data_IF_760771533888
#
_entry.id   IF_760771533888
#
_cell.length_a   1.000
_cell.length_b   1.000
_cell.length_c   1.000
_cell.angle_alpha   90.00
_cell.angle_beta   90.00
_cell.angle_gamma   90.00
#
_symmetry.space_group_name_H-M   'P 1'
#
loop_
_entity.id
_entity.type
_entity.pdbx_description
1 polymer ?
#
# COMPACT_ATOMS: atom_id res chain seq x y z
N UNK A 1 21.94 -21.33 -65.35
CA UNK A 1 20.15 -21.19 -64.71
C UNK A 1 20.55 -21.82 -63.16
N UNK A 2 20.99 -22.70 -63.14
CA UNK A 2 21.10 -23.60 -61.82
C UNK A 2 21.34 -22.89 -60.45
N UNK A 3 22.35 -22.21 -60.24
CA UNK A 3 23.05 -20.93 -59.60
C UNK A 3 22.42 -20.15 -59.13
N UNK A 4 21.38 -19.18 -60.01
CA UNK A 4 20.38 -18.23 -59.44
C UNK A 4 19.11 -18.70 -58.83
N UNK A 5 18.88 -19.99 -59.25
CA UNK A 5 17.60 -20.58 -58.78
C UNK A 5 17.79 -20.49 -57.21
N UNK A 6 19.11 -21.30 -56.98
CA UNK A 6 19.68 -21.47 -55.56
C UNK A 6 19.34 -20.30 -54.76
N UNK A 7 20.11 -19.24 -55.12
CA UNK A 7 20.41 -17.92 -54.16
C UNK A 7 18.99 -17.53 -54.23
N UNK A 8 18.22 -17.63 -55.42
CA UNK A 8 17.01 -17.03 -54.90
C UNK A 8 15.51 -18.03 -53.51
N UNK A 9 16.33 -19.22 -53.79
CA UNK A 9 15.65 -20.19 -52.42
C UNK A 9 16.24 -19.81 -51.41
N UNK A 10 17.22 -19.79 -51.40
CA UNK A 10 17.86 -19.38 -50.08
C UNK A 10 17.48 -17.76 -49.39
N UNK A 11 17.73 -16.56 -50.27
CA UNK A 11 17.15 -15.56 -49.88
C UNK A 11 15.60 -15.34 -49.09
N UNK A 12 14.95 -16.32 -50.19
CA UNK A 12 13.06 -16.27 -50.04
C UNK A 12 13.20 -17.51 -48.17
N UNK A 13 13.98 -17.95 -47.70
CA UNK A 13 13.99 -19.12 -46.27
C UNK A 13 14.70 -17.54 -45.18
N UNK A 14 15.47 -16.72 -45.52
CA UNK A 14 15.82 -15.35 -44.43
C UNK A 14 15.24 -14.69 -44.18
N UNK A 15 13.73 -14.72 -44.82
CA UNK A 15 12.69 -13.54 -44.89
C UNK A 15 11.63 -14.47 -43.90
N UNK A 16 11.67 -15.25 -43.03
CA UNK A 16 10.60 -15.82 -42.29
C UNK A 16 11.31 -16.16 -41.31
N UNK A 17 11.65 -15.54 -40.27
CA UNK A 17 11.92 -15.83 -38.57
C UNK A 17 11.91 -14.41 -38.10
N UNK A 18 11.51 -13.44 -38.38
CA UNK A 18 11.72 -12.29 -37.11
C UNK A 18 10.24 -12.67 -36.33
N UNK A 19 9.36 -13.83 -36.10
CA UNK A 19 8.81 -13.52 -34.74
C UNK A 19 9.69 -12.56 -34.04
N UNK A 20 9.40 -11.46 -34.18
CA UNK A 20 9.40 -10.64 -32.72
C UNK A 20 8.51 -11.20 -32.06
N UNK A 21 8.46 -12.26 -30.93
CA UNK A 21 7.74 -12.82 -29.83
C UNK A 21 7.22 -11.09 -28.82
N UNK A 22 6.63 -10.54 -28.95
CA UNK A 22 6.37 -9.41 -28.26
C UNK A 22 6.50 -10.00 -26.78
N UNK A 23 6.90 -10.57 -25.99
CA UNK A 23 7.18 -10.86 -24.67
C UNK A 23 6.63 -9.68 -23.89
N UNK A 24 5.20 -9.58 -23.88
CA UNK A 24 4.70 -8.32 -22.78
C UNK A 24 5.63 -8.12 -21.39
N UNK A 25 5.56 -6.82 -21.29
CA UNK A 25 6.48 -6.24 -20.13
C UNK A 25 6.01 -7.03 -18.85
N UNK A 26 6.23 -7.29 -18.18
CA UNK A 26 6.07 -8.15 -16.93
C UNK A 26 6.23 -7.34 -15.25
N UNK A 27 5.57 -6.47 -14.89
CA UNK A 27 5.70 -6.15 -13.51
C UNK A 27 5.73 -6.45 -12.14
N UNK A 28 6.27 -6.71 -11.12
CA UNK A 28 5.66 -7.12 -9.77
C UNK A 28 5.67 -5.84 -8.98
N UNK A 29 4.28 -6.09 -8.47
CA UNK A 29 3.84 -5.00 -8.18
C UNK A 29 3.32 -5.46 -6.26
N UNK A 30 4.14 -4.53 -5.12
CA UNK A 30 4.49 -4.93 -4.40
C UNK A 30 3.59 -4.27 -3.44
N UNK A 31 2.75 -4.85 -2.53
CA UNK A 31 1.52 -4.38 -1.54
C UNK A 31 1.64 -4.91 -0.28
N UNK A 32 1.40 -3.71 0.31
CA UNK A 32 1.97 -3.53 1.84
C UNK A 32 0.49 -5.08 3.04
N UNK A 33 -0.39 -4.75 2.25
CA UNK A 33 -1.81 -5.32 2.97
C UNK A 33 -1.66 -7.01 2.22
N UNK A 34 -2.54 -7.91 3.25
CA UNK A 34 -2.70 -9.39 2.79
C UNK A 34 -3.64 -8.94 1.76
N UNK A 35 -3.63 -9.93 1.08
CA UNK A 35 -4.49 -10.70 0.09
C UNK A 35 -6.39 -10.07 0.33
N UNK A 36 -6.58 -10.78 1.61
CA UNK A 36 -7.61 -10.40 2.21
C UNK A 36 -8.08 -9.35 2.23
N UNK A 37 -7.57 -7.80 2.29
CA UNK A 37 -7.54 -6.50 2.74
C UNK A 37 -7.84 -6.28 1.20
N UNK A 38 -9.22 -5.23 1.26
CA UNK A 38 -9.59 -4.20 0.65
C UNK A 38 -8.62 -3.68 -0.82
N UNK A 39 -7.83 -3.28 -0.30
CA UNK A 39 -6.81 -1.84 -0.95
C UNK A 39 -5.85 -3.33 -1.94
N UNK A 40 -5.32 -4.60 -1.43
CA UNK A 40 -5.13 -5.36 -1.63
C UNK A 40 -5.57 -5.91 -3.02
N UNK A 41 -6.94 -6.35 -2.73
CA UNK A 41 -8.07 -6.99 -3.37
C UNK A 41 -8.42 -6.01 -4.82
N UNK A 42 -8.50 -4.48 -4.61
CA UNK A 42 -8.45 -3.41 -5.75
C UNK A 42 -7.21 -3.24 -6.72
N UNK A 43 -5.90 -3.40 -5.84
CA UNK A 43 -4.49 -3.46 -6.59
C UNK A 43 -4.37 -4.90 -7.92
N UNK A 44 -5.35 -6.19 -7.30
CA UNK A 44 -5.00 -7.13 -8.04
C UNK A 44 -6.40 -6.98 -9.25
N UNK A 45 -7.52 -6.69 -8.99
CA UNK A 45 -8.08 -5.45 -10.09
C UNK A 45 -7.54 -4.73 -11.16
N UNK A 46 -7.16 -3.93 -10.43
CA UNK A 46 -6.26 -3.28 -10.93
C UNK A 46 -5.33 -3.59 -12.29
N UNK A 47 -4.80 -4.72 -11.06
CA UNK A 47 -3.72 -5.48 -12.35
C UNK A 47 -4.37 -6.19 -13.76
N UNK A 48 -5.51 -6.74 -12.84
CA UNK A 48 -6.20 -7.75 -14.08
C UNK A 48 -6.27 -7.06 -15.18
N UNK A 49 -6.98 -5.68 -14.97
CA UNK A 49 -7.94 -4.56 -16.20
C UNK A 49 -6.71 -4.18 -16.86
N UNK A 50 -5.38 -3.85 -16.47
CA UNK A 50 -4.29 -3.42 -16.96
C UNK A 50 -3.85 -4.36 -17.82
N UNK A 51 -3.71 -5.66 -17.70
CA UNK A 51 -3.21 -6.50 -18.58
C UNK A 51 -4.18 -6.92 -19.44
N UNK A 52 -5.70 -6.71 -18.93
CA UNK A 52 -6.24 -7.33 -20.12
C UNK A 52 -6.66 -6.21 -21.34
N UNK A 53 -6.57 -4.70 -20.80
CA UNK A 53 -6.92 -3.58 -21.63
C UNK A 53 -5.75 -3.41 -22.57
N UNK A 54 -4.49 -3.74 -22.03
CA UNK A 54 -3.05 -4.19 -22.96
C UNK A 54 -2.93 -4.74 -23.90
N UNK A 55 -3.94 -5.68 -24.09
CA UNK A 55 -4.04 -7.01 -24.27
C UNK A 55 -2.89 -7.76 -24.42
N UNK A 56 -2.51 -7.65 -23.38
CA UNK A 56 -1.31 -9.08 -22.72
C UNK A 56 0.43 -8.10 -22.95
N UNK A 57 0.61 -6.80 -23.29
CA UNK A 57 1.28 -6.08 -23.48
C UNK A 57 2.23 -5.71 -22.21
N UNK A 58 1.57 -5.61 -21.15
CA UNK A 58 1.81 -5.01 -19.78
C UNK A 58 1.35 -6.26 -19.04
N UNK A 59 1.64 -7.25 -18.47
CA UNK A 59 1.25 -8.11 -16.87
C UNK A 59 1.73 -7.80 -15.73
N UNK A 60 0.73 -7.24 -14.81
CA UNK A 60 1.07 -6.92 -13.74
C UNK A 60 0.83 -8.18 -12.51
N UNK A 61 1.97 -8.56 -11.82
CA UNK A 61 1.45 -9.78 -11.51
C UNK A 61 1.88 -8.77 -9.55
N UNK A 62 0.99 -8.81 -8.88
CA UNK A 62 0.83 -8.53 -7.10
C UNK A 62 1.13 -9.33 -6.01
N UNK A 63 2.00 -8.86 -5.87
CA UNK A 63 2.57 -9.31 -3.92
C UNK A 63 2.15 -8.81 -2.88
N UNK A 64 0.89 -9.35 -2.55
CA UNK A 64 0.49 -9.16 -0.89
C UNK A 64 1.40 -9.49 0.52
N UNK A 65 0.81 -8.59 1.09
CA UNK A 65 1.47 -9.25 2.76
C UNK A 65 3.04 -8.35 2.78
N UNK A 66 3.47 -7.81 2.28
CA UNK A 66 4.52 -7.38 1.97
C UNK A 66 5.50 -8.39 1.63
N UNK A 67 5.02 -9.45 1.17
CA UNK A 67 5.82 -10.54 0.29
C UNK A 67 7.27 -10.38 -0.77
N UNK A 68 6.93 -9.69 -1.32
CA UNK A 68 8.11 -8.64 -1.93
C UNK A 68 9.09 -7.55 -1.75
N UNK A 69 7.84 -6.47 -0.82
CA UNK A 69 8.79 -5.71 -0.35
C UNK A 69 8.03 -5.59 1.22
N UNK A 70 9.07 -5.20 2.78
CA UNK A 70 8.11 -5.45 3.19
C UNK A 70 7.14 -3.43 3.63
N UNK A 71 6.07 -3.49 3.71
CA UNK A 71 5.48 -2.07 4.04
C UNK A 71 6.27 -0.72 3.73
N UNK A 72 7.46 -1.17 4.74
CA UNK A 72 7.89 0.52 5.28
C UNK A 72 9.34 0.62 4.27
N UNK A 73 9.45 -0.81 2.80
CA UNK A 73 10.57 -0.62 1.98
C UNK A 73 9.96 0.04 0.98
N UNK A 74 8.60 0.03 0.28
CA UNK A 74 8.09 -0.20 -1.14
C UNK A 74 8.04 1.00 -1.21
N UNK A 75 7.87 2.51 -0.52
CA UNK A 75 7.98 3.71 -1.40
C UNK A 75 9.73 3.67 -2.22
N UNK A 76 10.39 3.23 -1.50
CA UNK A 76 11.71 3.26 -1.72
C UNK A 76 12.30 2.69 -2.60
N UNK A 77 11.83 1.16 -2.94
CA UNK A 77 11.82 0.42 -3.68
C UNK A 77 11.36 0.71 -5.19
N UNK A 78 10.14 1.14 -5.36
CA UNK A 78 9.78 1.87 -6.63
C UNK A 78 10.88 2.85 -6.81
N UNK A 79 11.04 4.32 -5.69
CA UNK A 79 11.61 5.00 -6.32
C UNK A 79 13.23 4.63 -6.86
N UNK A 80 13.64 3.40 -6.62
CA UNK A 80 14.57 3.81 -6.40
C UNK A 80 14.78 1.98 -7.73
N UNK A 81 13.67 2.14 -8.44
CA UNK A 81 13.27 1.17 -9.32
C UNK A 81 13.80 -0.32 -9.75
N UNK A 82 13.84 -0.88 -7.76
CA UNK A 82 13.95 -2.03 -7.79
C UNK A 82 12.37 -2.89 -7.72
N UNK A 83 11.31 -1.77 -7.77
CA UNK A 83 10.05 -2.59 -8.13
C UNK A 83 9.45 -1.55 -9.18
N UNK A 84 8.74 -1.67 -10.40
CA UNK A 84 8.00 -0.57 -11.76
C UNK A 84 6.81 -0.09 -10.88
N UNK A 85 6.27 -0.67 -9.64
CA UNK A 85 5.39 -0.18 -8.88
C UNK A 85 4.62 -0.80 -7.86
N UNK A 86 3.75 0.18 -7.15
CA UNK A 86 3.48 -0.49 -5.39
C UNK A 86 2.31 0.14 -5.05
N UNK A 87 1.94 -0.11 -4.27
CA UNK A 87 0.79 0.26 -3.37
C UNK A 87 1.27 0.40 -1.46
N UNK A 88 0.89 1.52 -1.22
CA UNK A 88 1.83 2.16 0.01
C UNK A 88 0.68 3.08 0.96
N UNK A 89 0.44 2.88 1.88
CA UNK A 89 -0.27 3.51 2.88
C UNK A 89 0.39 4.84 2.62
N UNK A 90 -0.27 5.86 2.19
CA UNK A 90 0.48 7.59 2.16
C UNK A 90 0.82 8.35 3.76
N UNK A 91 0.22 7.82 4.50
CA UNK A 91 0.33 8.61 5.54
C UNK A 91 1.35 8.20 6.64
N UNK A 92 1.63 6.64 6.12
CA UNK A 92 3.17 6.38 6.82
C UNK A 92 4.66 7.21 6.01
N UNK A 93 4.05 8.06 5.28
CA UNK A 93 5.33 8.81 4.52
C UNK A 93 5.52 10.26 5.03
N UNK A 94 4.74 10.25 6.11
CA UNK A 94 4.87 11.53 6.22
C UNK A 94 6.36 12.43 6.99
N UNK A 95 7.14 11.59 6.90
CA UNK A 95 8.55 12.11 7.00
C UNK A 95 9.25 11.98 5.45
N UNK A 96 8.82 12.03 4.64
CA UNK A 96 9.14 11.97 3.37
C UNK A 96 8.66 13.11 2.65
N UNK A 97 7.22 13.50 3.11
CA UNK A 97 6.15 15.27 2.66
C UNK A 97 5.15 15.00 3.62
N UNK A 98 5.58 15.78 4.32
CA UNK A 98 4.00 16.54 5.74
C UNK A 98 2.81 16.26 4.86
N UNK A 99 2.71 16.59 3.28
CA UNK A 99 1.49 16.68 3.18
C UNK A 99 0.84 15.56 2.75
N UNK A 100 1.33 13.98 2.67
CA UNK A 100 1.13 12.67 2.68
C UNK A 100 0.55 12.39 3.97
N UNK A 101 0.55 13.21 5.08
CA UNK A 101 -0.11 12.44 6.41
C UNK A 101 -1.36 13.46 6.78
N UNK A 102 -1.87 14.58 5.91
CA UNK A 102 -2.61 15.96 6.14
C UNK A 102 -4.08 15.00 6.25
N UNK A 103 -4.59 14.12 5.92
CA UNK A 103 -5.68 13.33 6.30
C UNK A 103 -5.39 12.53 7.39
N UNK A 104 -4.49 12.54 8.37
CA UNK A 104 -4.27 11.86 9.66
C UNK A 104 -4.69 13.01 10.66
N UNK A 105 -4.95 14.02 10.50
CA UNK A 105 -5.16 14.81 11.19
C UNK A 105 -6.30 14.46 12.09
N UNK A 106 -6.60 14.61 13.75
CA UNK A 106 -7.64 14.00 14.21
C UNK A 106 -8.86 15.19 14.03
N UNK A 107 -9.66 14.35 13.62
CA UNK A 107 -11.41 14.92 13.60
C UNK A 107 -10.60 16.13 11.85
N UNK A 108 -10.04 16.38 11.78
CA UNK A 108 -10.36 16.73 10.31
C UNK A 108 -11.37 16.38 9.28
N UNK A 109 -10.96 15.17 9.06
CA UNK A 109 -11.74 14.14 7.84
C UNK A 109 -12.48 13.02 8.91
N UNK A 110 -14.00 13.15 8.95
CA UNK A 110 -14.80 12.06 10.13
C UNK A 110 -15.57 11.22 9.14
N UNK A 111 -15.46 11.74 7.78
CA UNK A 111 -16.49 10.71 6.98
C UNK A 111 -16.00 10.84 5.81
N UNK A 112 -16.45 10.40 4.88
CA UNK A 112 -16.25 9.74 3.24
C UNK A 112 -16.01 11.07 2.54
N UNK A 113 -17.54 11.64 2.56
CA UNK A 113 -17.68 13.47 1.88
C UNK A 113 -16.28 14.41 2.56
N UNK A 114 -16.24 14.44 3.64
CA UNK A 114 -15.43 15.25 3.92
C UNK A 114 -13.58 14.90 3.86
N UNK A 115 -13.26 13.71 3.73
CA UNK A 115 -12.35 13.26 3.13
C UNK A 115 -12.10 13.20 1.30
N UNK A 116 -13.18 12.63 0.87
CA UNK A 116 -12.97 13.07 -1.18
C UNK A 116 -12.65 14.99 -1.33
N UNK A 117 -12.92 16.10 -0.41
CA UNK A 117 -13.11 17.08 -0.31
C UNK A 117 -11.56 17.82 0.07
N UNK A 118 -11.18 17.01 0.57
CA UNK A 118 -9.33 17.02 1.26
C UNK A 118 -8.75 16.48 0.59
N UNK A 119 -9.29 15.24 -0.22
CA UNK A 119 -8.39 15.03 -0.99
C UNK A 119 -8.00 15.56 -2.71
N UNK A 120 -9.55 15.91 -3.14
CA UNK A 120 -9.38 16.85 -3.78
C UNK A 120 -8.80 18.25 -4.00
N UNK A 121 -8.82 18.81 -2.62
CA UNK A 121 -8.07 20.09 -2.41
C UNK A 121 -6.03 19.58 -2.06
N UNK A 122 -6.43 18.64 -1.81
CA UNK A 122 -4.39 18.06 -1.44
C UNK A 122 -4.04 17.69 -2.65
N UNK A 123 -4.70 16.51 -3.66
CA UNK A 123 -4.41 15.82 -4.52
C UNK A 123 -3.27 16.70 -5.58
N UNK A 124 -3.28 17.72 -6.59
CA UNK A 124 -2.29 18.60 -6.99
C UNK A 124 -1.26 18.46 -6.77
N UNK A 125 -0.92 19.04 -4.95
CA UNK A 125 0.44 19.38 -4.16
C UNK A 125 1.25 18.21 -4.15
N UNK A 126 0.49 17.13 -3.60
CA UNK A 126 0.68 15.34 -4.15
C UNK A 126 1.06 15.09 -4.78
N UNK A 127 0.75 14.99 -5.98
CA UNK A 127 0.78 14.30 -7.31
C UNK A 127 2.74 15.58 -7.85
N UNK A 128 2.37 16.69 -7.93
CA UNK A 128 4.08 17.74 -7.59
C UNK A 128 4.91 16.92 -6.85
N UNK A 129 4.39 16.69 -5.57
CA UNK A 129 5.50 16.32 -4.41
C UNK A 129 6.29 14.93 -4.71
N UNK A 130 4.97 14.08 -5.69
CA UNK A 130 5.90 12.92 -5.56
C UNK A 130 6.61 12.40 -7.39
N UNK A 131 6.00 13.27 -8.14
CA UNK A 131 6.19 13.77 -9.45
C UNK A 131 7.74 14.49 -9.56
N UNK A 132 7.98 15.11 -8.39
CA UNK A 132 9.53 15.76 -7.83
C UNK A 132 10.68 14.50 -7.23
N UNK A 133 10.10 13.22 -6.86
CA UNK A 133 10.99 12.38 -6.01
C UNK A 133 11.11 10.80 -7.26
N UNK A 134 10.64 11.66 -8.45
CA UNK A 134 10.70 10.38 -10.24
C UNK A 134 9.69 9.17 -9.47
N UNK A 135 8.44 9.75 -8.97
CA UNK A 135 7.05 8.53 -9.10
C UNK A 135 5.77 9.46 -9.68
N UNK A 136 5.42 8.58 -10.18
CA UNK A 136 4.16 8.79 -10.82
C UNK A 136 3.04 8.03 -10.37
N UNK A 137 2.14 9.08 -10.10
CA UNK A 137 0.60 8.68 -8.70
C UNK A 137 -0.79 8.26 -9.72
N UNK A 138 -0.88 7.14 -9.39
CA UNK A 138 -1.82 5.95 -10.70
C UNK A 138 -3.34 6.93 -10.07
N UNK A 139 -3.36 6.28 -8.57
CA UNK A 139 -4.91 6.39 -7.93
C UNK A 139 -4.81 6.48 -6.29
N UNK A 140 -5.24 7.02 -5.93
CA UNK A 140 -5.67 6.30 -4.10
C UNK A 140 -7.27 5.73 -4.03
N UNK A 141 -6.95 5.10 -2.90
CA UNK A 141 -8.00 4.46 -2.36
C UNK A 141 -8.46 4.90 -0.67
N UNK A 142 -9.47 4.95 -0.55
CA UNK A 142 -9.76 5.49 1.09
C UNK A 142 -9.86 4.92 2.02
N UNK A 143 -9.25 5.14 3.05
CA UNK A 143 -9.74 4.44 4.56
C UNK A 143 -10.77 4.32 5.37
N UNK A 144 -11.53 3.74 5.76
CA UNK A 144 -12.94 3.98 6.92
C UNK A 144 -12.27 4.54 8.07
N UNK A 145 -13.20 5.87 8.34
CA UNK A 145 -13.03 6.27 9.74
C UNK A 145 -12.30 5.43 10.41
N UNK A 146 -11.29 6.14 11.39
CA UNK A 146 -10.39 4.78 12.54
C UNK A 146 -11.05 4.68 13.78
N UNK A 147 -10.88 4.09 14.55
CA UNK A 147 -11.29 3.65 15.76
C UNK A 147 -10.26 3.24 16.79
N UNK A 148 -10.37 3.31 18.38
CA UNK A 148 -9.47 3.21 19.12
C UNK A 148 -9.83 1.55 19.59
N UNK A 149 -8.94 0.57 19.32
CA UNK A 149 -9.33 -0.70 19.83
C UNK A 149 -8.38 -1.18 20.76
N UNK A 150 -8.83 -2.04 22.05
CA UNK A 150 -7.56 -2.01 23.41
C UNK A 150 -8.13 -3.74 23.82
N UNK A 151 -7.25 -3.88 24.76
CA UNK A 151 -7.39 -5.19 25.42
C UNK A 151 -8.57 -4.90 26.80
N UNK A 152 -8.11 -3.55 27.27
CA UNK A 152 -8.81 -3.02 28.58
C UNK A 152 -9.90 -2.12 27.97
N UNK A 153 -11.03 -2.02 28.42
CA UNK A 153 -11.99 -0.97 29.01
C UNK A 153 -11.17 0.52 28.92
N UNK A 154 -11.64 1.38 28.02
CA UNK A 154 -11.02 2.57 28.14
C UNK A 154 -12.31 3.82 27.86
N UNK A 155 -12.39 4.44 29.49
CA UNK A 155 -13.68 5.04 30.24
C UNK A 155 -13.36 6.41 29.94
N UNK A 156 -12.18 7.10 29.82
CA UNK A 156 -11.40 8.02 30.31
C UNK A 156 -9.96 8.07 29.25
N UNK A 157 -9.54 9.53 29.45
CA UNK A 157 -8.40 9.60 28.78
C UNK A 157 -7.04 9.26 29.88
N UNK A 158 -7.47 8.97 31.31
CA UNK A 158 -6.95 8.77 32.29
C UNK A 158 -6.51 7.30 32.01
N UNK A 159 -7.06 6.24 31.45
CA UNK A 159 -6.72 5.22 31.14
C UNK A 159 -6.35 4.80 30.42
N UNK A 160 -5.63 5.52 29.63
CA UNK A 160 -4.61 5.38 28.29
C UNK A 160 -3.90 5.55 28.76
N UNK A 161 -3.27 5.79 29.98
CA UNK A 161 -1.65 6.06 30.45
C UNK A 161 -0.92 4.68 30.91
N UNK A 162 0.21 4.62 30.23
CA UNK A 162 1.19 3.29 29.87
C UNK A 162 0.53 2.47 29.20
N UNK A 163 -0.29 2.72 28.88
CA UNK A 163 -1.06 1.50 27.57
C UNK A 163 0.02 1.31 26.62
N UNK A 164 0.94 0.04 26.32
CA UNK A 164 1.43 -0.62 25.00
C UNK A 164 0.59 -0.01 24.13
N UNK A 165 0.80 0.88 22.91
CA UNK A 165 0.03 1.48 21.76
C UNK A 165 1.01 1.08 20.42
N UNK A 166 -0.11 0.44 19.53
CA UNK A 166 0.59 0.21 18.44
C UNK A 166 0.44 1.32 17.44
N UNK A 167 1.54 2.09 17.00
CA UNK A 167 1.12 3.29 15.78
C UNK A 167 1.69 2.72 14.95
N UNK A 168 1.31 3.62 13.52
CA UNK A 168 1.52 3.29 12.35
C UNK A 168 1.93 4.53 11.30
N UNK A 169 2.15 5.95 12.05
CA UNK A 169 2.39 7.08 11.41
C UNK A 169 2.70 8.10 12.28
N UNK A 170 3.23 9.87 12.22
CA UNK A 170 3.63 10.35 12.99
C UNK A 170 2.32 10.71 14.10
N UNK A 171 1.13 10.97 13.46
CA UNK A 171 0.10 11.41 14.38
C UNK A 171 -0.25 10.45 15.05
N UNK A 172 -0.29 9.03 14.78
CA UNK A 172 -0.63 8.21 15.84
C UNK A 172 0.47 7.85 17.25
N UNK A 173 1.65 8.28 16.46
CA UNK A 173 3.00 8.23 17.63
C UNK A 173 2.82 9.41 18.67
N UNK A 174 2.47 10.80 17.67
CA UNK A 174 1.88 12.12 18.69
C UNK A 174 0.45 11.79 19.39
N UNK A 175 -0.35 11.24 19.22
CA UNK A 175 -1.86 11.20 19.84
C UNK A 175 -1.21 9.78 21.16
N UNK A 176 -0.62 9.17 20.75
CA UNK A 176 -0.01 8.47 22.04
C UNK A 176 1.25 9.03 23.37
N UNK A 177 1.61 9.71 22.64
CA UNK A 177 2.23 10.52 23.60
C UNK A 177 1.77 11.61 24.43
N UNK A 178 0.58 12.30 23.43
CA UNK A 178 0.11 13.36 24.69
C UNK A 178 -0.57 12.38 25.52
N UNK A 179 -1.43 11.13 25.02
CA UNK A 179 -2.11 11.19 26.00
C UNK A 179 -1.23 9.92 27.12
N UNK A 180 -0.63 9.59 27.50
CA UNK A 180 0.75 9.19 28.16
C UNK A 180 0.62 7.70 27.63
N UNK A 181 0.24 7.14 26.62
CA UNK A 181 0.60 5.67 25.98
C UNK A 181 1.92 5.54 25.36
N UNK A 182 2.73 4.56 25.42
CA UNK A 182 3.81 3.93 25.30
C UNK A 182 3.98 3.52 23.51
N UNK A 183 4.31 4.61 22.72
CA UNK A 183 4.03 4.33 21.36
C UNK A 183 4.94 3.07 20.87
N UNK A 184 4.71 2.28 19.73
CA UNK A 184 5.41 1.31 19.26
C UNK A 184 5.26 1.27 17.82
N UNK A 185 5.83 1.58 16.65
CA UNK A 185 5.29 1.74 15.38
C UNK A 185 5.70 0.26 14.43
N UNK A 186 4.79 -0.26 14.31
CA UNK A 186 4.41 -1.78 13.94
C UNK A 186 3.32 -1.82 12.81
N UNK A 187 4.05 -1.98 11.75
CA UNK A 187 3.04 -2.20 10.21
C UNK A 187 1.84 -3.25 10.44
N UNK A 188 1.25 -2.88 9.11
CA UNK A 188 -0.18 -4.04 9.05
C UNK A 188 -0.44 -5.19 9.39
N UNK A 189 0.87 -5.63 8.54
CA UNK A 189 1.22 -6.93 8.75
C UNK A 189 1.56 -8.12 9.94
N UNK A 190 2.00 -7.39 10.58
CA UNK A 190 2.77 -7.79 12.08
C UNK A 190 1.56 -7.46 13.49
N UNK A 191 0.69 -6.96 13.12
CA UNK A 191 -0.36 -6.66 14.10
C UNK A 191 -0.85 -7.85 14.90
N UNK A 192 -1.17 -9.06 14.27
CA UNK A 192 -1.41 -10.34 15.36
C UNK A 192 -0.54 -10.63 15.79
N UNK A 193 0.40 -10.80 15.42
CA UNK A 193 1.51 -11.16 16.25
C UNK A 193 1.83 -10.47 17.59
N UNK A 194 1.87 -8.63 17.23
CA UNK A 194 2.29 -8.08 18.31
C UNK A 194 1.19 -8.23 19.50
N UNK A 195 -0.27 -8.00 18.84
CA UNK A 195 -0.93 -8.51 20.46
C UNK A 195 -0.98 -9.83 21.18
N UNK A 196 -0.28 -10.51 20.33
CA UNK A 196 -0.71 -12.14 20.96
C UNK A 196 0.84 -12.53 21.91
N UNK A 197 2.02 -11.66 21.41
CA UNK A 197 3.36 -11.63 21.99
C UNK A 197 3.38 -10.51 23.41
N UNK A 198 2.04 -9.62 23.53
CA UNK A 198 1.83 -8.78 24.37
C UNK A 198 2.39 -7.57 24.10
N UNK A 199 3.21 -7.13 22.97
CA UNK A 199 3.67 -6.48 22.58
C UNK A 199 3.09 -4.86 22.68
N UNK A 200 1.77 -5.23 22.27
CA UNK A 200 0.68 -4.08 22.12
C UNK A 200 -0.18 -4.07 22.88
N UNK A 201 -0.83 -3.74 23.53
CA UNK A 201 -2.61 -4.10 24.16
C UNK A 201 -3.57 -2.79 23.51
N UNK A 202 -2.95 -1.88 22.65
CA UNK A 202 -4.23 -0.71 22.08
C UNK A 202 -3.42 -0.70 20.70
N UNK A 203 -4.66 0.07 20.35
CA UNK A 203 -4.11 0.81 18.79
C UNK A 203 -5.10 1.65 18.26
N UNK A 204 -5.13 2.68 17.32
CA UNK A 204 -5.90 3.18 16.61
C UNK A 204 -5.69 2.68 15.25
N UNK A 205 -6.73 2.12 14.49
CA UNK A 205 -6.98 1.46 13.48
C UNK A 205 -8.27 1.56 12.60
N UNK A 206 -8.74 1.31 11.54
CA UNK A 206 -9.85 0.96 11.13
C UNK A 206 -10.82 -0.24 11.02
N UNK A 207 -11.88 -0.46 11.05
CA UNK A 207 -12.77 -1.73 11.34
C UNK A 207 -12.46 -3.01 10.35
N UNK A 208 -12.00 -2.36 9.30
CA UNK A 208 -11.62 -3.61 8.01
C UNK A 208 -10.42 -3.96 8.61
N UNK A 209 -9.66 -3.36 9.25
CA UNK A 209 -8.13 -3.97 9.33
C UNK A 209 -8.50 -4.62 10.50
N UNK A 210 -8.91 -4.39 11.74
CA UNK A 210 -9.66 -5.41 12.76
C UNK A 210 -10.47 -6.54 12.15
N UNK A 211 -11.46 -6.40 11.63
CA UNK A 211 -11.43 -7.73 11.05
C UNK A 211 -11.09 -8.63 9.69
N UNK A 212 -9.50 -8.08 9.42
CA UNK A 212 -8.91 -8.87 8.67
C UNK A 212 -8.11 -9.59 9.49
N UNK A 213 -7.74 -8.70 10.77
CA UNK A 213 -6.48 -9.76 11.50
C UNK A 213 -7.48 -10.23 12.65
N UNK A 214 -8.51 -9.87 12.72
CA UNK A 214 -9.59 -11.16 13.62
C UNK A 214 -8.83 -11.12 15.39
N UNK A 215 -8.74 -9.16 15.39
CA UNK A 215 -8.05 -8.85 16.57
C UNK A 215 -8.60 -9.40 17.88
N UNK A 216 -10.27 -9.49 17.50
CA UNK A 216 -10.90 -10.40 18.87
C UNK A 216 -9.93 -11.53 19.27
N UNK A 217 -9.35 -12.78 18.42
CA UNK A 217 -8.73 -13.71 19.00
C UNK A 217 -7.33 -13.93 20.03
N UNK A 218 -7.01 -12.18 19.60
CA UNK A 218 -5.94 -11.52 20.23
C UNK A 218 -6.39 -11.28 21.34
N UNK A 219 -7.38 -10.99 22.10
CA UNK A 219 -8.01 -10.53 23.12
C UNK A 219 -8.66 -9.14 23.35
N UNK A 220 -8.54 -8.33 21.93
CA UNK A 220 -9.08 -7.12 22.15
C UNK A 220 -10.95 -7.53 21.93
N UNK A 221 -11.49 -6.61 22.91
CA UNK A 221 -12.97 -6.75 23.41
C UNK A 221 -12.99 -5.17 23.29
N UNK A 222 -12.29 -4.10 23.35
CA UNK A 222 -12.87 -3.15 23.08
C UNK A 222 -12.48 -2.24 22.02
#
# INVERSE_FOLDING_TARGET
>A
MKLIRNILVTLAALIFSVNISNAGEKWDMALAYGAGNFHSANATEFAKNVTEKSGGKLTIVTHPGGSLFKGGEIFRAVRTGQAPIGERFMSALGKEDPLLEVDSQPFLATNYGAAMRLYNASKPEIVKGLDNKGLVFLYAVPWPAQGLYSKKEINSVEDLKGLKFRAYNSATIRIAELTGMAPTKIEAAEISQAFSTGAVESMITSPTTGKNKKIWENGVGY
#
